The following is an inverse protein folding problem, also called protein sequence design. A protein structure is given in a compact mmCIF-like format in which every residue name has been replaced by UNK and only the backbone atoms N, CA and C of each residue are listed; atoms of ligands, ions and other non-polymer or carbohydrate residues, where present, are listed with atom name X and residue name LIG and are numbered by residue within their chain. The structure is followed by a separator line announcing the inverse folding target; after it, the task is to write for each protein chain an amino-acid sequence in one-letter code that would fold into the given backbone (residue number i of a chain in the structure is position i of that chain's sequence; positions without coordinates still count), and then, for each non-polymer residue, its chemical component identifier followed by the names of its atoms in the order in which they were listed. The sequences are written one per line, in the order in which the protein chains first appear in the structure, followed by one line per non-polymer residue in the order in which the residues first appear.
data_IF_957970428562
#
_entry.id   IF_957970428562
#
_cell.length_a   1.000
_cell.length_b   1.000
_cell.length_c   1.000
_cell.angle_alpha   90.00
_cell.angle_beta   90.00
_cell.angle_gamma   90.00
#
_symmetry.space_group_name_H-M   'P 1'
#
loop_
_entity.id
_entity.type
_entity.pdbx_description
1 polymer ?
2 polymer ?
3 non-polymer ?
4 water ?
#
# COMPACT_ATOMS: atom_id res chain seq x y z
N UNK A 1 -6.18 -17.84 -15.66
CA UNK A 1 -7.54 -17.33 -15.52
C UNK A 1 -8.05 -16.78 -16.82
N UNK A 2 -9.04 -15.88 -16.75
CA UNK A 2 -9.66 -15.39 -17.97
C UNK A 2 -8.74 -14.51 -18.79
N UNK A 3 -7.55 -14.16 -18.31
CA UNK A 3 -6.62 -13.39 -19.12
C UNK A 3 -5.52 -14.25 -19.71
N UNK A 4 -5.59 -15.57 -19.52
CA UNK A 4 -4.55 -16.46 -19.96
C UNK A 4 -4.31 -16.44 -21.46
N UNK A 5 -5.33 -16.07 -22.24
CA UNK A 5 -5.17 -16.09 -23.69
C UNK A 5 -4.74 -14.75 -24.27
N UNK A 6 -4.59 -13.70 -23.45
CA UNK A 6 -4.22 -12.41 -23.97
C UNK A 6 -2.72 -12.18 -23.82
N UNK A 7 -2.10 -11.58 -24.85
CA UNK A 7 -0.67 -11.24 -24.80
C UNK A 7 -0.34 -10.37 -23.59
N UNK A 8 0.84 -10.60 -23.00
CA UNK A 8 1.27 -9.73 -21.90
C UNK A 8 1.22 -8.26 -22.31
N UNK A 9 1.79 -7.92 -23.48
CA UNK A 9 1.87 -6.53 -23.90
C UNK A 9 0.46 -5.94 -24.06
N UNK A 10 -0.48 -6.74 -24.59
CA UNK A 10 -1.87 -6.29 -24.74
C UNK A 10 -2.52 -6.01 -23.39
N UNK A 11 -2.25 -6.89 -22.39
CA UNK A 11 -2.77 -6.70 -21.03
C UNK A 11 -2.24 -5.39 -20.44
N UNK A 12 -0.95 -5.10 -20.62
CA UNK A 12 -0.39 -3.85 -20.11
C UNK A 12 -1.03 -2.64 -20.79
N UNK A 13 -1.16 -2.71 -22.13
CA UNK A 13 -1.78 -1.61 -22.85
C UNK A 13 -3.21 -1.37 -22.37
N UNK A 14 -4.00 -2.44 -22.21
CA UNK A 14 -5.37 -2.34 -21.72
C UNK A 14 -5.45 -1.87 -20.27
N UNK A 15 -4.48 -2.23 -19.43
CA UNK A 15 -4.45 -1.66 -18.08
C UNK A 15 -4.31 -0.14 -18.15
N UNK A 16 -3.44 0.36 -19.06
CA UNK A 16 -3.27 1.81 -19.16
C UNK A 16 -4.52 2.48 -19.69
N UNK A 17 -5.22 1.86 -20.63
CA UNK A 17 -6.49 2.36 -21.14
C UNK A 17 -7.56 2.37 -20.03
N UNK A 18 -7.64 1.28 -19.26
CA UNK A 18 -8.59 1.19 -18.17
C UNK A 18 -8.34 2.29 -17.15
N UNK A 19 -7.06 2.59 -16.86
CA UNK A 19 -6.76 3.69 -15.94
C UNK A 19 -7.33 5.01 -16.48
N UNK A 20 -7.12 5.29 -17.76
CA UNK A 20 -7.61 6.53 -18.37
C UNK A 20 -9.12 6.62 -18.28
N UNK A 21 -9.81 5.48 -18.42
CA UNK A 21 -11.24 5.35 -18.34
C UNK A 21 -11.77 5.25 -16.89
N UNK A 22 -10.88 5.27 -15.92
CA UNK A 22 -11.23 5.12 -14.50
C UNK A 22 -11.98 3.81 -14.25
N UNK A 23 -11.58 2.74 -14.98
CA UNK A 23 -12.15 1.43 -14.83
C UNK A 23 -11.17 0.57 -14.04
N UNK A 24 -11.11 0.82 -12.73
CA UNK A 24 -10.03 0.21 -11.93
C UNK A 24 -10.21 -1.29 -11.72
N UNK A 25 -11.44 -1.81 -11.66
CA UNK A 25 -11.60 -3.26 -11.57
C UNK A 25 -11.03 -3.93 -12.80
N UNK A 26 -11.33 -3.39 -14.00
CA UNK A 26 -10.70 -3.91 -15.21
C UNK A 26 -9.18 -3.79 -15.17
N UNK A 27 -8.69 -2.64 -14.71
CA UNK A 27 -7.26 -2.38 -14.68
C UNK A 27 -6.58 -3.43 -13.82
N UNK A 28 -7.20 -3.73 -12.67
CA UNK A 28 -6.62 -4.74 -11.77
C UNK A 28 -6.63 -6.13 -12.41
N UNK A 29 -7.71 -6.49 -13.10
CA UNK A 29 -7.80 -7.81 -13.74
C UNK A 29 -6.78 -7.96 -14.85
N UNK A 30 -6.51 -6.87 -15.59
CA UNK A 30 -5.50 -6.88 -16.65
C UNK A 30 -4.11 -7.03 -16.05
N UNK A 31 -3.86 -6.31 -14.96
CA UNK A 31 -2.55 -6.42 -14.33
C UNK A 31 -2.32 -7.76 -13.65
N UNK A 32 -3.37 -8.34 -13.01
CA UNK A 32 -3.26 -9.70 -12.47
C UNK A 32 -2.87 -10.64 -13.60
N UNK A 33 -3.54 -10.50 -14.75
CA UNK A 33 -3.20 -11.34 -15.91
C UNK A 33 -1.77 -11.15 -16.37
N UNK A 34 -1.27 -9.89 -16.36
CA UNK A 34 0.12 -9.64 -16.74
C UNK A 34 1.09 -10.29 -15.74
N UNK A 35 0.82 -10.14 -14.44
CA UNK A 35 1.68 -10.78 -13.44
C UNK A 35 1.75 -12.29 -13.65
N UNK A 36 0.59 -12.93 -13.90
CA UNK A 36 0.49 -14.38 -14.03
C UNK A 36 1.20 -14.90 -15.27
N UNK A 37 1.65 -14.03 -16.18
CA UNK A 37 2.52 -14.46 -17.27
C UNK A 37 3.85 -14.99 -16.76
N UNK A 38 4.21 -14.64 -15.52
CA UNK A 38 5.43 -15.21 -14.93
C UNK A 38 6.68 -14.39 -15.07
N UNK A 39 6.70 -13.36 -15.90
CA UNK A 39 7.86 -12.49 -16.06
C UNK A 39 7.87 -11.43 -14.96
N UNK A 40 9.07 -10.99 -14.57
CA UNK A 40 9.16 -9.90 -13.60
C UNK A 40 8.53 -8.59 -14.17
N UNK A 41 8.11 -7.67 -13.30
CA UNK A 41 7.51 -6.40 -13.74
C UNK A 41 8.51 -5.25 -13.71
N UNK A 42 8.39 -4.36 -14.70
CA UNK A 42 9.17 -3.13 -14.74
C UNK A 42 8.64 -2.14 -13.69
N UNK A 43 9.34 -1.00 -13.47
CA UNK A 43 8.86 0.00 -12.52
C UNK A 43 7.48 0.52 -12.93
N UNK A 44 7.30 0.84 -14.21
CA UNK A 44 6.00 1.33 -14.66
C UNK A 44 4.93 0.28 -14.43
N UNK A 45 5.20 -0.98 -14.78
CA UNK A 45 4.20 -2.06 -14.59
C UNK A 45 3.87 -2.30 -13.09
N UNK A 46 4.89 -2.25 -12.21
CA UNK A 46 4.62 -2.33 -10.77
C UNK A 46 3.68 -1.22 -10.36
N UNK A 47 3.90 -0.01 -10.86
CA UNK A 47 3.03 1.09 -10.51
C UNK A 47 1.61 0.86 -11.05
N UNK A 48 1.47 0.28 -12.25
CA UNK A 48 0.13 0.00 -12.76
C UNK A 48 -0.59 -1.01 -11.85
N UNK A 49 0.12 -2.05 -11.45
CA UNK A 49 -0.43 -3.05 -10.53
C UNK A 49 -0.92 -2.41 -9.22
N UNK A 50 -0.04 -1.61 -8.61
CA UNK A 50 -0.34 -1.01 -7.31
C UNK A 50 -1.50 -0.02 -7.42
N UNK A 51 -1.48 0.85 -8.44
CA UNK A 51 -2.56 1.86 -8.62
C UNK A 51 -3.89 1.16 -8.80
N UNK A 52 -3.91 0.09 -9.62
CA UNK A 52 -5.19 -0.61 -9.90
C UNK A 52 -5.80 -1.14 -8.61
N UNK A 53 -5.02 -1.93 -7.86
CA UNK A 53 -5.60 -2.54 -6.67
C UNK A 53 -5.82 -1.52 -5.56
N UNK A 54 -4.99 -0.45 -5.49
CA UNK A 54 -5.25 0.56 -4.48
C UNK A 54 -6.60 1.20 -4.69
N UNK A 55 -6.95 1.45 -5.94
CA UNK A 55 -8.24 2.05 -6.23
C UNK A 55 -9.36 1.10 -5.92
N UNK A 56 -9.22 -0.18 -6.30
CA UNK A 56 -10.29 -1.15 -6.01
C UNK A 56 -10.49 -1.29 -4.51
N UNK A 57 -9.41 -1.56 -3.77
CA UNK A 57 -9.57 -1.78 -2.33
C UNK A 57 -9.99 -0.49 -1.65
N UNK A 58 -9.63 0.67 -2.23
CA UNK A 58 -9.97 1.94 -1.61
C UNK A 58 -11.47 2.14 -1.58
N UNK A 59 -12.13 1.84 -2.69
CA UNK A 59 -13.58 1.89 -2.73
C UNK A 59 -14.22 0.94 -1.73
N UNK A 60 -13.65 -0.26 -1.58
CA UNK A 60 -14.19 -1.22 -0.62
C UNK A 60 -14.00 -0.73 0.81
N UNK A 61 -12.82 -0.19 1.13
CA UNK A 61 -12.56 0.30 2.49
C UNK A 61 -13.52 1.41 2.84
N UNK A 62 -13.71 2.36 1.92
CA UNK A 62 -14.62 3.47 2.15
C UNK A 62 -16.04 2.96 2.38
N UNK A 63 -16.50 2.00 1.56
CA UNK A 63 -17.84 1.41 1.76
C UNK A 63 -17.94 0.70 3.10
N UNK A 64 -16.93 -0.13 3.43
CA UNK A 64 -16.91 -0.85 4.69
C UNK A 64 -17.02 0.09 5.88
N UNK A 65 -16.33 1.25 5.82
CA UNK A 65 -16.37 2.18 6.96
C UNK A 65 -17.75 2.77 7.11
N UNK A 66 -18.38 3.16 6.00
CA UNK A 66 -19.76 3.67 6.03
C UNK A 66 -20.66 2.64 6.69
N UNK A 67 -20.56 1.36 6.24
CA UNK A 67 -21.46 0.33 6.77
C UNK A 67 -21.17 0.01 8.22
N UNK A 68 -19.90 -0.05 8.59
CA UNK A 68 -19.53 -0.33 9.98
C UNK A 68 -20.08 0.75 10.92
N UNK A 69 -20.03 1.99 10.47
CA UNK A 69 -20.53 3.11 11.27
C UNK A 69 -22.04 3.03 11.47
N UNK A 70 -22.77 2.66 10.41
CA UNK A 70 -24.22 2.48 10.55
C UNK A 70 -24.52 1.30 11.47
N UNK A 71 -23.74 0.23 11.33
CA UNK A 71 -23.93 -0.96 12.16
C UNK A 71 -23.69 -0.64 13.62
N UNK A 72 -22.58 0.06 13.91
CA UNK A 72 -22.28 0.42 15.29
C UNK A 72 -23.40 1.29 15.89
N UNK A 73 -23.86 2.30 15.14
CA UNK A 73 -24.99 3.10 15.59
C UNK A 73 -26.23 2.24 15.85
N UNK A 74 -26.49 1.26 14.97
CA UNK A 74 -27.69 0.43 15.13
C UNK A 74 -27.56 -0.54 16.30
N UNK A 75 -26.37 -0.70 16.86
CA UNK A 75 -26.14 -1.51 18.03
C UNK A 75 -25.92 -0.58 19.22
N UNK A 83 -32.98 -5.68 12.60
CA UNK A 83 -32.82 -6.82 11.72
C UNK A 83 -31.37 -7.09 11.33
N UNK A 84 -31.14 -8.18 10.62
CA UNK A 84 -29.77 -8.61 10.31
C UNK A 84 -29.15 -7.93 9.08
N UNK A 85 -29.90 -7.09 8.38
CA UNK A 85 -29.50 -6.61 7.06
C UNK A 85 -28.20 -5.79 7.10
N UNK A 86 -28.07 -4.85 8.05
CA UNK A 86 -26.84 -4.04 8.10
C UNK A 86 -25.63 -4.94 8.27
N UNK A 87 -25.68 -5.85 9.26
CA UNK A 87 -24.58 -6.78 9.49
C UNK A 87 -24.32 -7.64 8.27
N UNK A 88 -25.39 -8.17 7.65
CA UNK A 88 -25.24 -9.02 6.47
C UNK A 88 -24.50 -8.28 5.37
N UNK A 89 -24.92 -7.03 5.11
CA UNK A 89 -24.36 -6.31 3.97
C UNK A 89 -22.92 -5.84 4.29
N UNK A 90 -22.67 -5.41 5.54
CA UNK A 90 -21.28 -5.10 5.94
C UNK A 90 -20.39 -6.33 5.78
N UNK A 91 -20.89 -7.51 6.14
CA UNK A 91 -20.16 -8.76 5.93
C UNK A 91 -19.92 -9.05 4.46
N UNK A 92 -20.91 -8.78 3.61
CA UNK A 92 -20.73 -9.01 2.17
C UNK A 92 -19.58 -8.17 1.65
N UNK A 93 -19.60 -6.87 1.98
CA UNK A 93 -18.55 -5.94 1.53
C UNK A 93 -17.19 -6.34 2.11
N UNK A 94 -17.18 -6.74 3.40
CA UNK A 94 -15.99 -7.18 4.09
C UNK A 94 -15.36 -8.40 3.41
N UNK A 95 -16.17 -9.40 3.05
CA UNK A 95 -15.68 -10.60 2.38
C UNK A 95 -15.08 -10.27 1.01
N UNK A 96 -15.71 -9.34 0.28
CA UNK A 96 -15.19 -8.95 -1.02
C UNK A 96 -13.85 -8.25 -0.86
N UNK A 97 -13.76 -7.37 0.13
CA UNK A 97 -12.50 -6.70 0.46
C UNK A 97 -11.39 -7.72 0.79
N UNK A 98 -11.72 -8.67 1.66
CA UNK A 98 -10.75 -9.70 2.05
C UNK A 98 -10.33 -10.49 0.83
N UNK A 99 -11.28 -10.75 -0.08
CA UNK A 99 -10.94 -11.46 -1.30
C UNK A 99 -9.94 -10.72 -2.17
N UNK A 100 -10.09 -9.40 -2.30
CA UNK A 100 -9.15 -8.58 -3.07
C UNK A 100 -7.77 -8.59 -2.39
N UNK A 101 -7.73 -8.41 -1.07
CA UNK A 101 -6.45 -8.47 -0.35
C UNK A 101 -5.79 -9.83 -0.57
N UNK A 102 -6.54 -10.93 -0.44
CA UNK A 102 -5.99 -12.27 -0.65
C UNK A 102 -5.44 -12.44 -2.06
N UNK A 103 -6.12 -11.86 -3.08
CA UNK A 103 -5.66 -11.95 -4.47
C UNK A 103 -4.31 -11.25 -4.63
N UNK A 104 -4.19 -10.04 -4.06
CA UNK A 104 -2.93 -9.30 -4.17
C UNK A 104 -1.82 -10.05 -3.43
N UNK A 105 -2.10 -10.48 -2.19
CA UNK A 105 -1.11 -11.22 -1.42
C UNK A 105 -0.69 -12.48 -2.15
N UNK A 106 -1.63 -13.11 -2.84
CA UNK A 106 -1.33 -14.28 -3.65
C UNK A 106 -0.37 -14.01 -4.79
N UNK A 107 -0.55 -12.88 -5.48
CA UNK A 107 0.37 -12.50 -6.52
C UNK A 107 1.74 -12.25 -5.94
N UNK A 108 1.79 -11.54 -4.81
CA UNK A 108 3.10 -11.26 -4.20
C UNK A 108 3.84 -12.53 -3.80
N UNK A 109 3.11 -13.52 -3.26
CA UNK A 109 3.66 -14.80 -2.78
C UNK A 109 3.88 -15.83 -3.89
N UNK A 110 3.29 -15.62 -5.02
CA UNK A 110 3.41 -16.50 -6.20
C UNK A 110 3.50 -15.72 -7.53
N UNK A 111 4.65 -15.15 -7.88
CA UNK A 111 5.96 -15.29 -7.20
C UNK A 111 6.73 -13.99 -7.28
N UNK A 112 6.02 -12.86 -7.15
CA UNK A 112 6.65 -11.57 -7.34
C UNK A 112 7.78 -11.32 -6.35
N UNK A 113 7.56 -11.58 -5.06
CA UNK A 113 8.57 -11.25 -4.03
C UNK A 113 9.82 -12.11 -4.20
N UNK A 114 9.63 -13.43 -4.28
CA UNK A 114 10.81 -14.29 -4.37
C UNK A 114 11.65 -14.03 -5.62
N UNK A 115 11.06 -13.57 -6.75
CA UNK A 115 11.88 -13.29 -7.91
C UNK A 115 12.39 -11.85 -7.98
N UNK A 116 12.12 -11.05 -6.94
CA UNK A 116 12.56 -9.65 -6.90
C UNK A 116 13.88 -9.58 -6.16
N UNK A 117 14.93 -9.27 -6.88
CA UNK A 117 16.25 -9.22 -6.26
C UNK A 117 16.77 -7.81 -6.10
N UNK A 118 16.35 -6.92 -6.99
CA UNK A 118 16.78 -5.54 -6.84
C UNK A 118 16.05 -4.89 -5.69
N UNK A 119 16.75 -4.02 -4.99
CA UNK A 119 16.14 -3.29 -3.88
C UNK A 119 14.84 -2.61 -4.28
N UNK A 120 14.83 -1.88 -5.42
CA UNK A 120 13.65 -1.12 -5.81
C UNK A 120 12.45 -2.04 -5.96
N UNK A 121 12.63 -3.21 -6.58
CA UNK A 121 11.46 -4.08 -6.77
C UNK A 121 11.12 -4.81 -5.48
N UNK A 122 12.12 -5.29 -4.74
CA UNK A 122 11.82 -6.04 -3.52
C UNK A 122 11.16 -5.17 -2.46
N UNK A 123 11.67 -3.93 -2.27
CA UNK A 123 11.01 -3.03 -1.31
C UNK A 123 9.59 -2.71 -1.75
N UNK A 124 9.39 -2.46 -3.06
CA UNK A 124 8.04 -2.15 -3.56
C UNK A 124 7.07 -3.25 -3.19
N UNK A 125 7.45 -4.50 -3.45
CA UNK A 125 6.53 -5.61 -3.18
C UNK A 125 6.34 -5.84 -1.70
N UNK A 126 7.40 -5.73 -0.89
CA UNK A 126 7.20 -5.96 0.54
C UNK A 126 6.36 -4.84 1.15
N UNK A 127 6.48 -3.62 0.65
CA UNK A 127 5.58 -2.57 1.11
C UNK A 127 4.13 -2.94 0.77
N UNK A 128 3.90 -3.45 -0.46
CA UNK A 128 2.55 -3.87 -0.82
C UNK A 128 2.02 -4.94 0.11
N UNK A 129 2.86 -5.93 0.43
CA UNK A 129 2.46 -6.98 1.34
C UNK A 129 2.06 -6.39 2.69
N UNK A 130 2.87 -5.46 3.22
CA UNK A 130 2.48 -4.76 4.44
C UNK A 130 1.15 -4.05 4.29
N UNK A 131 0.95 -3.34 3.18
CA UNK A 131 -0.28 -2.58 2.99
C UNK A 131 -1.50 -3.48 2.96
N UNK A 132 -1.43 -4.59 2.21
CA UNK A 132 -2.66 -5.40 2.07
C UNK A 132 -2.93 -6.21 3.36
N UNK A 133 -1.89 -6.59 4.13
CA UNK A 133 -2.16 -7.14 5.47
C UNK A 133 -2.75 -6.07 6.38
N UNK A 134 -2.30 -4.81 6.22
CA UNK A 134 -2.89 -3.71 6.98
C UNK A 134 -4.37 -3.53 6.66
N UNK A 135 -4.76 -3.65 5.39
CA UNK A 135 -6.20 -3.52 5.08
C UNK A 135 -6.97 -4.68 5.65
N UNK A 136 -6.38 -5.88 5.64
CA UNK A 136 -7.03 -7.01 6.33
C UNK A 136 -7.15 -6.72 7.82
N UNK A 137 -6.10 -6.13 8.43
CA UNK A 137 -6.17 -5.83 9.88
C UNK A 137 -7.29 -4.86 10.23
N UNK A 138 -7.55 -3.88 9.35
CA UNK A 138 -8.55 -2.85 9.59
C UNK A 138 -9.93 -3.48 9.82
N UNK A 139 -10.20 -4.64 9.23
CA UNK A 139 -11.52 -5.30 9.34
C UNK A 139 -11.47 -6.54 10.23
N UNK A 140 -10.31 -6.88 10.77
CA UNK A 140 -10.12 -8.10 11.53
C UNK A 140 -10.58 -7.89 12.97
N UNK A 141 -11.04 -8.96 13.61
CA UNK A 141 -11.55 -8.79 14.99
C UNK A 141 -11.11 -9.91 15.94
N UNK A 142 -10.07 -9.67 16.76
CA UNK A 142 -9.65 -10.63 17.81
C UNK A 142 -8.23 -11.14 17.69
N UNK A 143 -8.06 -12.46 17.77
CA UNK A 143 -6.71 -13.06 17.69
C UNK A 143 -6.25 -13.16 16.23
N UNK A 144 -7.16 -13.51 15.29
CA UNK A 144 -6.72 -13.56 13.87
C UNK A 144 -6.15 -12.16 13.59
N UNK A 145 -6.75 -11.18 14.24
CA UNK A 145 -6.28 -9.81 14.14
C UNK A 145 -4.80 -9.69 14.54
N UNK A 146 -4.43 -10.29 15.68
CA UNK A 146 -3.03 -10.22 16.10
C UNK A 146 -2.09 -10.79 15.07
N UNK A 147 -2.39 -11.97 14.54
CA UNK A 147 -1.52 -12.60 13.55
C UNK A 147 -1.43 -11.76 12.28
N UNK A 148 -2.56 -11.16 11.85
CA UNK A 148 -2.53 -10.35 10.63
C UNK A 148 -1.66 -9.12 10.85
N UNK A 149 -1.77 -8.50 12.03
CA UNK A 149 -0.96 -7.34 12.37
C UNK A 149 0.51 -7.71 12.34
N UNK A 150 0.85 -8.87 12.87
CA UNK A 150 2.26 -9.25 12.87
C UNK A 150 2.78 -9.50 11.45
N UNK A 151 1.94 -10.06 10.59
CA UNK A 151 2.31 -10.25 9.20
C UNK A 151 2.56 -8.90 8.53
N UNK A 152 1.71 -7.91 8.79
CA UNK A 152 1.98 -6.60 8.20
C UNK A 152 3.29 -6.04 8.71
N UNK A 153 3.48 -6.07 10.05
CA UNK A 153 4.71 -5.56 10.68
C UNK A 153 5.95 -6.19 10.06
N UNK A 154 5.94 -7.54 9.94
CA UNK A 154 7.08 -8.27 9.40
C UNK A 154 7.42 -7.81 7.99
N UNK A 155 6.41 -7.68 7.12
CA UNK A 155 6.65 -7.25 5.74
C UNK A 155 7.23 -5.83 5.71
N UNK A 156 6.59 -4.91 6.45
CA UNK A 156 7.08 -3.54 6.48
C UNK A 156 8.50 -3.47 6.99
N UNK A 157 8.80 -4.24 8.06
CA UNK A 157 10.13 -4.17 8.69
C UNK A 157 11.20 -4.65 7.73
N UNK A 158 10.93 -5.77 7.04
CA UNK A 158 11.92 -6.25 6.08
C UNK A 158 12.13 -5.22 4.98
N UNK A 159 11.03 -4.60 4.51
CA UNK A 159 11.17 -3.54 3.51
C UNK A 159 12.00 -2.37 4.03
N UNK A 160 11.75 -1.97 5.27
CA UNK A 160 12.51 -0.88 5.89
C UNK A 160 13.99 -1.24 5.95
N UNK A 161 14.30 -2.45 6.40
CA UNK A 161 15.71 -2.84 6.54
C UNK A 161 16.43 -2.72 5.19
N UNK A 162 15.82 -3.25 4.11
CA UNK A 162 16.43 -3.18 2.80
C UNK A 162 16.56 -1.73 2.34
N UNK A 163 15.49 -0.94 2.51
CA UNK A 163 15.50 0.42 2.01
C UNK A 163 16.58 1.26 2.70
N UNK A 164 16.82 1.04 3.98
CA UNK A 164 17.82 1.82 4.70
C UNK A 164 19.22 1.46 4.26
N UNK A 165 19.43 0.17 3.90
CA UNK A 165 20.74 -0.29 3.45
C UNK A 165 21.01 0.07 1.99
N UNK A 166 19.97 0.05 1.13
CA UNK A 166 20.15 0.12 -0.30
C UNK A 166 19.67 1.38 -1.00
N UNK A 167 18.88 2.25 -0.37
CA UNK A 167 18.35 3.40 -1.07
C UNK A 167 18.68 4.67 -0.32
N UNK A 168 18.80 5.83 -1.02
CA UNK A 168 19.01 7.10 -0.29
C UNK A 168 17.77 7.49 0.49
N UNK A 169 17.91 8.34 1.51
CA UNK A 169 16.75 8.73 2.31
C UNK A 169 15.69 9.51 1.55
N UNK A 170 16.00 10.06 0.37
CA UNK A 170 14.98 10.77 -0.41
C UNK A 170 14.28 9.87 -1.42
N UNK A 171 14.66 8.60 -1.52
CA UNK A 171 14.05 7.73 -2.52
C UNK A 171 12.54 7.67 -2.29
N UNK A 172 11.72 7.97 -3.30
CA UNK A 172 10.26 8.00 -3.10
C UNK A 172 9.67 6.68 -2.63
N UNK A 173 10.21 5.56 -3.08
CA UNK A 173 9.70 4.27 -2.59
C UNK A 173 9.99 4.14 -1.11
N UNK A 174 11.19 4.51 -0.69
CA UNK A 174 11.57 4.48 0.72
C UNK A 174 10.69 5.42 1.53
N UNK A 175 10.45 6.62 1.02
CA UNK A 175 9.62 7.59 1.73
C UNK A 175 8.18 7.09 1.88
N UNK A 176 7.60 6.55 0.80
CA UNK A 176 6.21 6.08 0.85
C UNK A 176 6.04 4.88 1.78
N UNK A 177 7.07 4.03 1.82
CA UNK A 177 7.11 2.92 2.74
C UNK A 177 7.08 3.43 4.18
N UNK A 178 7.94 4.41 4.48
CA UNK A 178 7.98 4.90 5.86
C UNK A 178 6.68 5.57 6.23
N UNK A 179 6.10 6.34 5.31
CA UNK A 179 4.79 6.94 5.53
C UNK A 179 3.78 5.88 5.94
N UNK A 180 3.67 4.83 5.13
CA UNK A 180 2.65 3.80 5.41
C UNK A 180 2.95 3.01 6.67
N UNK A 181 4.23 2.72 6.92
CA UNK A 181 4.56 2.00 8.13
C UNK A 181 4.26 2.86 9.37
N UNK A 182 4.45 4.18 9.25
CA UNK A 182 4.14 5.06 10.37
C UNK A 182 2.64 5.08 10.64
N UNK A 183 1.83 5.02 9.59
CA UNK A 183 0.38 4.97 9.80
C UNK A 183 -0.03 3.63 10.39
N UNK A 184 0.61 2.53 9.94
CA UNK A 184 0.45 1.23 10.58
C UNK A 184 0.69 1.35 12.09
N UNK A 185 1.81 1.96 12.48
CA UNK A 185 2.10 2.06 13.90
C UNK A 185 1.01 2.84 14.61
N UNK A 186 0.57 3.95 14.01
CA UNK A 186 -0.30 4.89 14.74
C UNK A 186 -1.66 4.26 15.02
N UNK A 187 -2.28 3.69 14.01
CA UNK A 187 -3.66 3.27 14.20
C UNK A 187 -3.92 1.76 14.10
N UNK A 188 -2.95 0.94 13.69
CA UNK A 188 -3.15 -0.50 13.70
C UNK A 188 -2.47 -1.15 14.90
N UNK A 189 -1.20 -0.79 15.15
CA UNK A 189 -0.42 -1.35 16.25
C UNK A 189 -0.59 -0.54 17.53
N UNK A 190 -1.38 0.54 17.49
CA UNK A 190 -1.58 1.40 18.67
C UNK A 190 -0.25 1.83 19.30
N UNK A 191 0.70 2.19 18.44
CA UNK A 191 2.02 2.67 18.85
C UNK A 191 2.21 4.10 18.33
N UNK A 192 1.42 5.07 18.80
CA UNK A 192 1.57 6.44 18.28
C UNK A 192 2.96 7.02 18.44
N UNK A 193 3.71 6.66 19.48
CA UNK A 193 5.02 7.28 19.62
C UNK A 193 5.97 6.73 18.58
N UNK A 194 5.88 5.43 18.26
CA UNK A 194 6.70 4.86 17.21
C UNK A 194 6.35 5.52 15.88
N UNK A 195 5.05 5.73 15.64
CA UNK A 195 4.62 6.39 14.40
C UNK A 195 5.23 7.77 14.26
N UNK A 196 5.11 8.59 15.33
CA UNK A 196 5.63 9.95 15.27
C UNK A 196 7.15 9.95 15.09
N UNK A 197 7.86 9.09 15.83
CA UNK A 197 9.32 8.99 15.72
C UNK A 197 9.74 8.63 14.31
N UNK A 198 9.06 7.63 13.73
CA UNK A 198 9.41 7.21 12.37
C UNK A 198 9.17 8.33 11.37
N UNK A 199 8.00 8.99 11.47
CA UNK A 199 7.69 10.04 10.49
C UNK A 199 8.68 11.21 10.61
N UNK A 200 9.04 11.58 11.86
CA UNK A 200 9.99 12.67 12.11
C UNK A 200 11.37 12.34 11.56
N UNK A 201 11.92 11.16 11.92
CA UNK A 201 13.25 10.78 11.45
C UNK A 201 13.30 10.70 9.93
N UNK A 202 12.26 10.10 9.31
CA UNK A 202 12.20 9.99 7.86
C UNK A 202 12.21 11.37 7.21
N UNK A 203 11.38 12.28 7.73
CA UNK A 203 11.29 13.61 7.17
C UNK A 203 12.63 14.33 7.27
N UNK A 204 13.23 14.32 8.48
CA UNK A 204 14.49 15.05 8.73
C UNK A 204 15.65 14.48 7.89
N UNK A 205 15.75 13.16 7.74
CA UNK A 205 16.82 12.58 6.94
C UNK A 205 16.62 12.89 5.46
N UNK A 206 15.36 12.89 5.00
CA UNK A 206 15.13 13.27 3.60
C UNK A 206 15.50 14.75 3.39
N UNK A 207 15.07 15.61 4.31
CA UNK A 207 15.37 17.04 4.21
C UNK A 207 16.85 17.28 4.00
N UNK A 208 17.68 16.60 4.76
CA UNK A 208 19.13 16.75 4.70
C UNK A 208 19.74 16.22 3.41
N UNK A 209 18.97 15.45 2.61
CA UNK A 209 19.48 14.85 1.38
C UNK A 209 18.93 15.55 0.13
N UNK A 210 18.01 16.51 0.28
CA UNK A 210 17.37 17.14 -0.87
C UNK A 210 18.40 17.84 -1.75
N UNK A 211 19.48 18.38 -1.15
CA UNK A 211 20.50 19.11 -1.93
C UNK A 211 21.15 18.25 -3.02
N UNK A 212 21.08 16.91 -2.92
CA UNK A 212 21.68 16.01 -3.92
C UNK A 212 20.83 15.83 -5.17
N UNK A 213 19.57 16.28 -5.15
CA UNK A 213 18.58 15.95 -6.17
C UNK A 213 18.45 16.98 -7.30
N UNK A 214 18.06 16.47 -8.46
CA UNK A 214 17.60 17.28 -9.58
C UNK A 214 16.26 17.91 -9.27
N UNK A 215 15.89 18.92 -10.06
CA UNK A 215 14.58 19.56 -9.86
C UNK A 215 13.44 18.53 -9.89
N UNK A 216 13.50 17.55 -10.80
CA UNK A 216 12.41 16.58 -10.91
C UNK A 216 12.36 15.61 -9.72
N UNK A 217 13.51 15.10 -9.30
CA UNK A 217 13.57 14.19 -8.14
C UNK A 217 13.19 14.94 -6.86
N UNK A 218 13.62 16.21 -6.77
CA UNK A 218 13.21 17.06 -5.66
C UNK A 218 11.69 17.11 -5.54
N UNK A 219 11.00 17.33 -6.68
CA UNK A 219 9.54 17.36 -6.68
C UNK A 219 8.95 16.05 -6.16
N UNK A 220 9.47 14.92 -6.64
CA UNK A 220 8.95 13.60 -6.22
C UNK A 220 9.07 13.40 -4.72
N UNK A 221 10.26 13.67 -4.18
CA UNK A 221 10.56 13.47 -2.75
C UNK A 221 9.78 14.45 -1.87
N UNK A 222 9.73 15.76 -2.22
CA UNK A 222 9.03 16.70 -1.35
C UNK A 222 7.53 16.44 -1.31
N UNK A 223 6.94 15.91 -2.41
CA UNK A 223 5.52 15.54 -2.38
C UNK A 223 5.23 14.53 -1.26
N UNK A 224 6.09 13.51 -1.09
CA UNK A 224 5.80 12.52 -0.03
C UNK A 224 6.21 13.04 1.33
N UNK A 225 7.26 13.85 1.37
CA UNK A 225 7.61 14.50 2.66
C UNK A 225 6.44 15.32 3.18
N UNK A 226 5.67 15.98 2.29
CA UNK A 226 4.53 16.77 2.74
C UNK A 226 3.45 15.90 3.37
N UNK A 227 3.27 14.67 2.87
CA UNK A 227 2.35 13.75 3.53
C UNK A 227 2.83 13.37 4.93
N UNK A 228 4.15 13.14 5.11
CA UNK A 228 4.64 12.88 6.46
C UNK A 228 4.34 14.05 7.36
N UNK A 229 4.58 15.27 6.86
CA UNK A 229 4.31 16.47 7.67
C UNK A 229 2.83 16.59 7.99
N UNK A 230 1.97 16.29 7.02
CA UNK A 230 0.52 16.34 7.22
C UNK A 230 0.12 15.45 8.37
N UNK A 231 0.64 14.22 8.39
CA UNK A 231 0.34 13.32 9.51
C UNK A 231 0.90 13.84 10.82
N UNK A 232 2.16 14.28 10.83
CA UNK A 232 2.77 14.78 12.06
C UNK A 232 1.95 15.94 12.65
N UNK A 233 1.43 16.80 11.77
CA UNK A 233 0.62 17.94 12.21
C UNK A 233 -0.64 17.47 12.93
N UNK A 234 -1.21 16.38 12.45
CA UNK A 234 -2.41 15.84 13.09
C UNK A 234 -2.08 15.08 14.35
N UNK A 235 -0.88 14.50 14.45
CA UNK A 235 -0.50 13.65 15.57
C UNK A 235 0.18 14.38 16.73
N UNK A 236 0.59 15.63 16.55
CA UNK A 236 1.40 16.33 17.56
C UNK A 236 0.89 17.73 17.88
N UNK B 1 -14.64 8.02 9.66
CA UNK B 1 -13.40 7.85 10.41
C UNK B 1 -12.33 8.77 9.82
N UNK B 2 -11.56 9.42 10.69
CA UNK B 2 -10.42 10.22 10.24
C UNK B 2 -9.34 9.29 9.70
N UNK B 3 -9.01 9.43 8.40
CA UNK B 3 -7.98 8.65 7.73
C UNK B 3 -6.68 9.47 7.61
N UNK B 4 -5.55 8.87 7.99
CA UNK B 4 -4.27 9.57 7.86
C UNK B 4 -3.72 9.37 6.45
N UNK B 5 -2.77 10.24 6.06
CA UNK B 5 -2.17 10.17 4.72
C UNK B 5 -1.38 8.90 4.53
N UNK B 6 -1.64 8.14 3.45
CA UNK B 6 -0.78 7.01 3.10
C UNK B 6 -0.46 7.18 1.61
N UNK B 7 0.49 6.38 1.14
CA UNK B 7 1.05 6.51 -0.19
C UNK B 7 0.03 6.17 -1.29
N UNK B 8 0.15 6.84 -2.43
CA UNK B 8 -0.62 6.47 -3.61
C UNK B 8 -2.01 7.06 -3.65
N UNK B 9 -2.81 6.61 -4.62
CA UNK B 9 -4.15 7.21 -4.84
C UNK B 9 -5.00 7.17 -3.57
N UNK B 10 -5.57 8.33 -3.26
CA UNK B 10 -6.46 8.53 -2.11
C UNK B 10 -7.87 8.12 -2.54
N UNK B 11 -8.04 6.80 -2.69
CA UNK B 11 -9.19 6.21 -3.35
C UNK B 11 -10.30 5.76 -2.39
N UNK B 12 -10.07 5.91 -1.08
CA UNK B 12 -11.11 5.60 -0.11
C UNK B 12 -11.59 6.96 0.47
X LIG C 1 7.94 4.62 -14.25
X LIG C 1 4.82 6.25 -16.52
X LIG C 1 4.20 7.52 -16.25
X LIG C 1 3.16 7.97 -17.24
X LIG C 1 0.58 5.30 -13.59
X LIG C 1 2.68 5.97 -11.81
X LIG C 1 2.05 5.47 -13.31
X LIG C 1 3.11 5.24 -14.18
X LIG C 1 4.38 5.49 -13.65
X LIG C 1 4.29 5.93 -12.33
X LIG C 1 5.61 5.33 -14.32
X LIG C 1 5.85 5.67 -15.69
X LIG C 1 7.08 5.50 -16.32
X LIG C 1 8.15 4.99 -15.58
X LIG C 1 6.71 4.80 -13.62
X LIG C 1 4.54 8.24 -15.30
X LIG C 1 2.30 8.94 -17.00
X LIG C 1 -0.34 5.61 -12.76
X LIG C 1 0.20 4.87 -14.89
X LIG C 1 8.65 4.26 -13.76
X LIG C 1 4.55 5.80 -17.21
X LIG C 1 3.12 7.53 -18.06
X LIG C 1 2.99 4.96 -15.06
X LIG C 1 5.02 6.13 -11.79
X LIG C 1 7.19 5.75 -17.20
X LIG C 1 8.97 4.85 -15.98
X LIG C 1 6.61 4.55 -12.74
X LIG C 1 1.67 9.18 -17.65
X LIG C 1 2.32 9.39 -16.19
X LIG C 1 -0.12 5.89 -11.95
X LIG C 1 0.80 4.68 -15.47
X LIG C 1 -0.63 4.77 -15.09
#
# INVERSE_FOLDING_TARGET
GAMGSMERASLIQKAKLAEQAERYEDMAAFMKGAVEKGEELSCEERNLLSVAYKNVVGGQRAAWRVLSSIEQKSNEEGSEEKGPEVREYREKVETELQGVCDTVLGLLDSHLIKEAGDAESRVFYLKMKGDYYRYLAEVATGDDKKRIIDSARSAYQEAMDISKKEMPPTNPIRLGLALNFSVFHYEIANSPEEAISLAKTTFDEAMADLHTLSEDSYKDSTLIMQLLRDNLTLWT
KLMFKTEGPDSD
K65 C10 N12 C13 C15 C17 S01 C02 C03 C04 C05 C06 C07 C08 C09 C11 O14 C16 N18 N19 H1 H2 H3 H4 H5 H6 H7 H8 H9 H10 H11 H13 H192
#
